data_IF_508253570334
#
_entry.id   IF_508253570334
#
_cell.length_a   1.000
_cell.length_b   1.000
_cell.length_c   1.000
_cell.angle_alpha   90.00
_cell.angle_beta   90.00
_cell.angle_gamma   90.00
#
_symmetry.space_group_name_H-M   'P 1'
#
loop_
_entity.id
_entity.type
_entity.pdbx_description
1 polymer ?
#
# COMPACT_ATOMS: atom_id res chain seq x y z
N UNK A 1 4.20 -25.12 -17.01
CA UNK A 1 3.70 -24.06 -17.03
C UNK A 1 3.11 -23.48 -17.85
N UNK A 2 2.10 -22.43 -17.62
CA UNK A 2 1.70 -21.36 -18.88
C UNK A 2 2.18 -20.26 -18.88
N UNK A 3 3.17 -19.87 -19.61
CA UNK A 3 3.83 -18.68 -19.94
C UNK A 3 2.99 -18.10 -20.42
N UNK A 4 2.76 -16.77 -19.71
CA UNK A 4 2.12 -15.36 -20.04
C UNK A 4 3.00 -14.75 -21.16
N UNK A 5 2.15 -13.88 -22.19
CA UNK A 5 3.02 -13.43 -22.98
C UNK A 5 3.36 -12.13 -21.69
N UNK A 6 4.36 -10.84 -22.16
CA UNK A 6 4.92 -9.89 -21.25
C UNK A 6 3.55 -8.84 -21.74
N UNK A 7 3.14 -8.63 -22.57
CA UNK A 7 2.25 -7.58 -23.33
C UNK A 7 0.49 -8.20 -21.89
N UNK A 8 0.21 -9.32 -21.71
CA UNK A 8 -0.94 -9.58 -21.34
C UNK A 8 -0.83 -9.26 -19.98
N UNK A 9 0.52 -9.43 -19.15
CA UNK A 9 0.67 -9.34 -17.93
C UNK A 9 0.49 -7.50 -17.32
N UNK A 10 1.48 -6.78 -18.75
CA UNK A 10 1.60 -5.59 -18.53
C UNK A 10 0.29 -4.89 -19.00
N UNK A 11 -0.86 -5.26 -19.46
CA UNK A 11 -2.21 -4.71 -19.27
C UNK A 11 -2.87 -4.82 -18.40
N UNK A 12 -2.83 -6.27 -17.47
CA UNK A 12 -2.94 -6.28 -16.30
C UNK A 12 -3.16 -5.57 -15.39
N UNK A 13 -1.93 -4.44 -15.33
CA UNK A 13 -1.36 -3.57 -14.35
C UNK A 13 -1.46 -2.16 -14.94
N UNK A 14 -1.64 -2.37 -16.28
CA UNK A 14 -2.43 -1.18 -16.58
C UNK A 14 -2.73 0.12 -15.48
N UNK A 15 -3.44 -0.43 -14.98
CA UNK A 15 -4.87 0.69 -13.87
C UNK A 15 -3.14 1.08 -12.48
N UNK A 16 -2.44 0.83 -12.55
CA UNK A 16 -1.46 0.92 -11.38
C UNK A 16 -0.81 0.80 -11.98
N UNK A 17 -0.33 1.27 -13.42
CA UNK A 17 0.88 1.74 -13.73
C UNK A 17 1.48 2.71 -12.78
N UNK A 18 0.34 3.80 -12.26
CA UNK A 18 1.45 4.86 -11.69
C UNK A 18 1.64 4.75 -10.45
N UNK A 19 1.89 3.84 -9.92
CA UNK A 19 2.69 3.05 -8.27
C UNK A 19 4.10 2.44 -9.24
N UNK A 20 4.65 2.38 -10.37
CA UNK A 20 5.53 1.79 -11.05
C UNK A 20 6.70 3.22 -11.28
N UNK A 21 7.70 2.85 -10.45
CA UNK A 21 8.91 3.95 -10.53
C UNK A 21 9.62 4.16 -9.62
N UNK A 22 10.95 5.00 -9.36
CA UNK A 22 11.42 5.29 -8.53
C UNK A 22 10.86 6.81 -7.68
N UNK A 23 10.59 6.80 -6.62
CA UNK A 23 10.20 7.85 -5.67
C UNK A 23 10.93 8.49 -4.86
N UNK A 24 10.55 9.39 -4.31
CA UNK A 24 10.97 10.23 -2.94
C UNK A 24 9.61 10.01 -2.33
N UNK A 25 9.71 9.87 -1.11
CA UNK A 25 8.44 9.79 -0.08
C UNK A 25 8.18 10.92 0.79
N UNK A 26 7.14 11.76 1.31
CA UNK A 26 7.29 12.56 2.43
C UNK A 26 6.02 11.57 2.66
N UNK A 27 6.19 11.92 4.71
CA UNK A 27 5.37 10.75 5.43
C UNK A 27 4.76 11.59 6.00
N UNK A 28 3.34 11.67 6.28
CA UNK A 28 2.59 12.75 7.22
C UNK A 28 1.38 11.61 8.40
N UNK A 29 2.00 12.18 9.49
CA UNK A 29 0.73 11.95 10.79
C UNK A 29 -0.14 12.20 10.94
N UNK A 30 -1.51 11.40 11.36
CA UNK A 30 -2.64 12.43 11.67
C UNK A 30 -2.78 13.15 13.02
N UNK A 31 -2.94 14.23 12.91
CA UNK A 31 -3.14 14.79 14.52
C UNK A 31 -4.79 15.65 14.70
N UNK A 32 -5.22 15.11 15.39
CA UNK A 32 -6.41 15.62 15.61
C UNK A 32 -7.06 17.21 15.36
N UNK A 33 -5.67 17.86 15.92
CA UNK A 33 -6.07 19.85 16.38
C UNK A 33 -5.19 20.22 14.75
N UNK A 34 -4.09 19.61 14.33
CA UNK A 34 -3.68 20.26 13.27
C UNK A 34 -3.54 20.05 11.73
N UNK A 35 -4.34 18.15 11.90
CA UNK A 35 -4.41 17.28 10.64
C UNK A 35 -3.30 16.93 10.08
N UNK A 36 -3.15 16.98 9.14
CA UNK A 36 -1.79 16.18 8.32
C UNK A 36 -0.38 16.89 8.21
N UNK A 37 0.15 16.10 9.48
CA UNK A 37 1.70 16.88 9.84
C UNK A 37 2.96 15.97 9.48
N UNK A 38 3.43 16.40 8.43
CA UNK A 38 5.10 16.27 8.03
C UNK A 38 5.63 15.36 8.87
N UNK A 39 5.99 14.30 8.88
CA UNK A 39 6.43 13.23 9.78
C UNK A 39 7.79 12.44 9.89
N UNK A 40 7.94 12.14 8.38
CA UNK A 40 8.87 11.21 7.90
C UNK A 40 9.38 12.00 6.57
N UNK A 41 10.32 11.09 6.20
CA UNK A 41 11.16 11.00 4.57
C UNK A 41 11.37 9.49 4.13
N UNK A 42 11.52 8.91 2.36
CA UNK A 42 11.98 7.97 2.48
C UNK A 42 11.80 8.20 0.87
N UNK A 43 11.94 6.41 0.62
CA UNK A 43 12.35 6.33 -1.07
C UNK A 43 11.95 5.14 -1.21
N UNK A 44 11.41 4.66 -2.17
CA UNK A 44 10.52 3.63 -2.87
C UNK A 44 11.00 3.41 -4.19
N UNK A 45 11.45 2.12 -4.76
CA UNK A 45 11.70 1.55 -5.74
C UNK A 45 10.24 0.68 -6.02
N UNK A 46 9.73 0.63 -7.15
CA UNK A 46 8.34 0.10 -8.05
C UNK A 46 8.68 -0.60 -8.68
N UNK A 47 8.46 -1.72 -9.27
CA UNK A 47 8.70 -2.23 -10.50
C UNK A 47 7.95 -3.80 -11.01
N UNK A 48 8.06 -3.78 -12.34
CA UNK A 48 6.96 -5.19 -12.58
C UNK A 48 8.10 -6.01 -12.45
N UNK A 49 7.91 -7.25 -12.13
CA UNK A 49 8.82 -8.63 -12.37
C UNK A 49 7.59 -9.83 -12.52
N UNK A 50 7.58 -10.04 -13.80
CA UNK A 50 6.84 -11.37 -14.42
C UNK A 50 5.71 -10.94 -13.96
N UNK A 51 4.69 -11.73 -13.50
CA UNK A 51 3.03 -11.28 -13.32
C UNK A 51 2.73 -10.81 -12.35
N UNK A 52 3.84 -9.81 -11.49
CA UNK A 52 3.62 -8.86 -10.28
C UNK A 52 4.64 -8.06 -10.15
N UNK A 53 3.47 -6.91 -9.31
CA UNK A 53 4.73 -5.57 -9.33
C UNK A 53 5.18 -5.79 -7.82
N UNK A 54 6.47 -5.26 -7.86
CA UNK A 54 7.35 -5.40 -6.41
C UNK A 54 7.95 -4.41 -5.99
N UNK A 55 7.52 -3.75 -4.72
CA UNK A 55 7.88 -2.46 -4.01
C UNK A 55 8.97 -2.62 -2.91
N UNK A 56 10.03 -1.83 -3.38
CA UNK A 56 11.10 -1.49 -1.65
C UNK A 56 10.94 -0.51 -1.25
N UNK A 57 10.32 0.01 -0.11
CA UNK A 57 10.01 1.17 0.35
C UNK A 57 11.28 1.18 1.52
N UNK A 58 11.83 2.20 1.92
CA UNK A 58 12.45 2.98 2.85
C UNK A 58 12.29 4.30 3.79
N UNK A 59 11.23 4.37 4.37
CA UNK A 59 11.11 5.11 5.22
C UNK A 59 12.12 5.69 6.68
N UNK A 60 12.61 6.53 7.09
CA UNK A 60 12.60 7.52 7.78
C UNK A 60 11.37 8.50 8.91
N UNK A 61 10.84 7.79 9.94
CA UNK A 61 9.88 8.63 10.50
C UNK A 61 9.75 8.18 12.19
N UNK A 62 10.17 9.63 12.66
CA UNK A 62 10.00 9.78 14.01
C UNK A 62 10.72 8.72 14.79
N UNK A 63 12.45 8.67 14.52
CA UNK A 63 13.61 7.76 14.87
C UNK A 63 13.67 6.21 14.91
N UNK A 64 12.14 6.10 13.79
CA UNK A 64 12.23 4.72 13.14
C UNK A 64 12.73 4.56 11.96
N UNK A 65 12.99 3.88 11.78
CA UNK A 65 13.53 3.02 10.14
C UNK A 65 12.37 2.22 9.79
N UNK A 66 11.21 2.49 8.73
CA UNK A 66 10.49 1.48 8.38
C UNK A 66 10.96 0.68 7.28
N UNK A 67 11.15 -0.45 7.00
CA UNK A 67 11.64 -0.77 5.46
C UNK A 67 10.22 -2.09 5.05
N UNK A 68 9.90 -1.86 3.95
CA UNK A 68 8.41 -2.40 3.45
C UNK A 68 9.17 -3.04 2.04
N UNK A 69 8.56 -4.17 2.08
CA UNK A 69 8.79 -4.86 0.81
C UNK A 69 7.53 -5.77 0.68
N UNK A 70 6.83 -4.92 -0.56
CA UNK A 70 5.15 -5.15 -1.08
C UNK A 70 5.81 -5.75 -2.66
N UNK A 71 4.13 -6.46 -2.43
CA UNK A 71 4.04 -7.45 -3.90
C UNK A 71 2.60 -7.50 -3.93
N UNK A 72 2.18 -7.02 -5.59
CA UNK A 72 1.13 -7.08 -6.25
C UNK A 72 1.15 -7.89 -6.76
N UNK A 73 -0.28 -8.54 -7.09
CA UNK A 73 -0.15 -9.35 -8.03
C UNK A 73 -1.78 -9.55 -8.20
N UNK A 74 -2.40 -10.10 -9.38
CA UNK A 74 -4.14 -10.18 -9.92
C UNK A 74 -4.20 -11.66 -9.90
N UNK A 75 -5.25 -11.77 -9.15
CA UNK A 75 -6.10 -13.22 -9.09
C UNK A 75 -6.81 -13.08 -10.04
N UNK A 76 -6.61 -14.30 -10.84
CA UNK A 76 -7.85 -14.20 -11.86
C UNK A 76 -8.97 -15.19 -11.90
N UNK A 77 -8.93 -15.77 -10.33
CA UNK A 77 -9.80 -16.95 -10.23
C UNK A 77 -11.09 -15.35 -9.71
N UNK A 78 -11.10 -14.49 -8.72
CA UNK A 78 -11.87 -13.85 -8.13
C UNK A 78 -11.46 -12.03 -8.78
N UNK A 79 -10.95 -12.04 -9.88
CA UNK A 79 -10.61 -11.13 -10.30
C UNK A 79 -10.04 -9.77 -9.97
N UNK A 80 -9.16 -9.83 -8.73
CA UNK A 80 -9.01 -8.71 -7.59
C UNK A 80 -7.55 -8.81 -7.14
N UNK A 81 -6.88 -7.68 -6.85
CA UNK A 81 -5.57 -7.22 -6.50
C UNK A 81 -5.62 -8.28 -5.69
N UNK A 82 -4.19 -8.20 -4.77
CA UNK A 82 -3.83 -9.16 -3.43
C UNK A 82 -2.07 -8.14 -3.62
N UNK A 83 -2.41 -7.96 -2.28
CA UNK A 83 -1.01 -6.70 -1.45
C UNK A 83 -0.98 -7.66 -0.59
N UNK A 84 0.52 -8.26 -0.65
CA UNK A 84 1.31 -8.80 0.78
C UNK A 84 2.29 -8.24 0.55
N UNK A 85 2.52 -7.16 2.11
CA UNK A 85 3.54 -6.38 2.55
C UNK A 85 4.01 -7.22 3.57
N UNK A 86 5.46 -7.39 3.42
CA UNK A 86 6.26 -7.22 4.50
C UNK A 86 7.42 -6.44 4.81
N UNK A 87 7.00 -6.38 6.20
CA UNK A 87 7.97 -5.28 7.09
C UNK A 87 8.84 -5.98 7.92
N UNK A 88 10.33 -5.57 7.29
CA UNK A 88 11.81 -6.32 7.67
C UNK A 88 11.91 -5.48 9.15
N UNK A 89 11.08 -4.22 9.56
CA UNK A 89 11.67 -3.56 10.68
C UNK A 89 10.94 -4.56 11.70
N UNK A 90 9.54 -5.48 11.39
CA UNK A 90 8.90 -6.04 12.65
C UNK A 90 8.62 -7.30 12.52
N UNK A 91 9.42 -7.62 10.86
CA UNK A 91 9.19 -9.08 11.12
C UNK A 91 7.48 -10.08 10.67
N UNK A 92 6.94 -8.73 10.13
CA UNK A 92 5.68 -9.33 10.18
C UNK A 92 4.94 -9.25 8.57
N UNK A 93 4.55 -9.82 8.39
CA UNK A 93 3.40 -9.96 7.11
C UNK A 93 1.86 -9.44 7.18
N UNK A 94 1.33 -8.86 6.27
CA UNK A 94 -0.04 -8.49 6.24
C UNK A 94 -0.63 -8.56 4.47
N UNK A 95 -1.51 -9.42 4.63
CA UNK A 95 -2.14 -10.04 3.23
C UNK A 95 -3.53 -9.07 2.48
N UNK A 96 -3.46 -8.40 1.77
CA UNK A 96 -4.72 -7.39 1.70
C UNK A 96 -5.42 -7.56 0.37
N UNK A 97 -6.73 -8.04 0.12
CA UNK A 97 -7.33 -7.80 -0.83
C UNK A 97 -7.92 -5.76 -1.46
N UNK A 98 -7.85 -5.87 -2.93
CA UNK A 98 -7.62 -5.07 -3.67
C UNK A 98 -8.79 -5.07 -4.72
N UNK A 99 -9.65 -3.62 -4.56
CA UNK A 99 -10.40 -3.17 -5.77
C UNK A 99 -10.29 -2.15 -6.57
N UNK A 100 -10.78 -1.58 -7.73
CA UNK A 100 -9.89 -0.72 -8.24
C UNK A 100 -11.33 -0.15 -8.51
N UNK A 101 -11.91 1.30 -8.27
CA UNK A 101 -12.63 2.19 -8.20
C UNK A 101 -12.12 3.54 -8.73
N UNK A 102 -12.68 4.38 -10.35
CA UNK A 102 -12.04 5.66 -10.28
C UNK A 102 -11.21 6.18 -10.47
N UNK A 103 -9.96 5.03 -11.01
CA UNK A 103 -8.29 5.36 -10.76
C UNK A 103 -8.00 4.94 -9.26
N UNK A 104 -8.80 4.38 -8.51
CA UNK A 104 -8.37 4.46 -7.20
C UNK A 104 -8.22 3.26 -6.81
N UNK A 105 -7.03 2.34 -6.72
CA UNK A 105 -7.11 1.06 -5.84
C UNK A 105 -7.13 1.01 -4.33
N UNK A 106 -8.15 0.86 -3.84
CA UNK A 106 -8.32 0.40 -2.10
C UNK A 106 -8.03 -1.16 -2.05
N UNK A 107 -7.00 -0.94 -1.19
CA UNK A 107 -6.90 -2.69 -0.29
C UNK A 107 -7.24 -2.45 0.53
N UNK A 108 -7.35 -3.17 1.52
CA UNK A 108 -7.91 -3.92 2.64
C UNK A 108 -7.64 -5.54 2.90
N UNK A 109 -7.35 -5.37 4.28
CA UNK A 109 -7.29 -7.18 4.96
C UNK A 109 -9.10 -7.25 5.89
N UNK A 110 -9.75 -6.85 5.67
CA UNK A 110 -10.93 -7.16 6.56
C UNK A 110 -11.17 -8.59 5.97
N UNK A 111 -11.14 -9.42 5.17
CA UNK A 111 -10.71 -10.77 4.49
C UNK A 111 -10.00 -11.77 5.11
N UNK A 112 -8.68 -11.14 5.69
CA UNK A 112 -7.71 -11.86 5.83
C UNK A 112 -7.93 -12.65 6.98
N UNK A 113 -7.44 -13.72 6.71
CA UNK A 113 -7.52 -14.74 7.99
C UNK A 113 -6.51 -14.12 8.70
N UNK A 114 -4.85 -13.29 8.67
CA UNK A 114 -4.19 -13.04 9.54
C UNK A 114 -4.46 -12.02 10.00
N UNK A 115 -4.92 -11.60 10.77
CA UNK A 115 -5.50 -10.10 11.88
C UNK A 115 -4.53 -9.53 12.58
N UNK A 116 -4.48 -8.27 12.10
CA UNK A 116 -3.12 -8.05 13.46
C UNK A 116 -3.80 -7.38 14.66
N UNK A 117 -3.41 -7.60 15.85
CA UNK A 117 -3.46 -6.97 17.18
C UNK A 117 -2.93 -5.61 17.29
N UNK A 118 -3.74 -4.66 18.12
CA UNK A 118 -3.19 -3.49 18.82
C UNK A 118 -2.14 -4.00 20.17
N UNK A 119 -1.66 -2.84 21.00
CA UNK A 119 -1.05 -3.28 22.06
C UNK A 119 -1.85 -3.51 22.68
N UNK A 120 -3.35 -3.66 23.03
CA UNK A 120 -4.39 -3.89 24.08
C UNK A 120 -4.88 -5.14 23.55
N UNK A 121 -4.41 -5.71 22.57
CA UNK A 121 -4.75 -7.52 21.92
C UNK A 121 -5.96 -7.20 21.07
N UNK A 122 -6.58 -6.06 20.50
CA UNK A 122 -7.54 -5.63 20.12
C UNK A 122 -7.31 -6.21 18.78
N UNK A 123 -8.38 -6.49 18.02
CA UNK A 123 -7.96 -6.39 16.34
C UNK A 123 -8.45 -5.40 15.61
N UNK A 124 -7.59 -4.93 14.83
CA UNK A 124 -7.55 -3.99 14.16
C UNK A 124 -7.27 -4.55 12.48
N UNK A 125 -7.80 -3.90 11.76
CA UNK A 125 -8.05 -3.97 10.08
C UNK A 125 -7.44 -2.26 9.45
N UNK A 126 -6.89 -2.57 8.89
CA UNK A 126 -6.29 -1.62 7.80
C UNK A 126 -6.67 -1.63 6.44
N UNK A 127 -6.55 -0.10 6.23
CA UNK A 127 -7.08 0.21 4.39
C UNK A 127 -6.13 0.91 3.74
N UNK A 128 -5.78 0.71 2.64
CA UNK A 128 -5.00 1.58 2.03
C UNK A 128 -5.71 1.73 0.74
N UNK A 129 -5.29 3.43 0.42
CA UNK A 129 -5.73 3.93 -0.62
C UNK A 129 -4.51 4.85 -1.62
N UNK A 130 -4.51 3.82 -2.96
CA UNK A 130 -3.84 4.56 -3.98
C UNK A 130 -4.74 5.41 -4.96
N UNK A 131 -4.08 7.46 -4.65
CA UNK A 131 -4.69 7.32 -5.59
C UNK A 131 -3.44 8.30 -6.78
N UNK A 132 -3.63 8.57 -8.03
CA UNK A 132 -2.95 9.31 -8.75
C UNK A 132 -3.12 11.02 -8.66
N UNK A 133 -2.47 11.88 -8.44
CA UNK A 133 -2.57 13.24 -8.05
C UNK A 133 -2.43 14.03 -8.85
N UNK A 134 -1.35 13.23 -9.73
CA UNK A 134 -0.75 13.82 -10.87
C UNK A 134 0.34 13.35 -12.08
N UNK A 135 1.24 13.79 -12.94
CA UNK A 135 1.39 13.16 -13.72
C UNK A 135 2.69 12.62 -13.34
N UNK A 136 3.50 13.32 -12.08
CA UNK A 136 4.43 12.63 -11.00
C UNK A 136 4.33 12.94 -10.14
N UNK A 137 3.00 12.38 -9.09
CA UNK A 137 3.12 12.30 -7.95
C UNK A 137 1.59 11.73 -7.93
N UNK A 138 1.90 10.37 -6.56
CA UNK A 138 0.50 10.03 -6.43
C UNK A 138 0.75 9.89 -4.56
N UNK A 139 -0.58 9.50 -4.30
CA UNK A 139 -0.73 9.19 -2.68
C UNK A 139 -1.43 7.57 -2.34
N UNK A 140 -0.82 7.50 -1.11
CA UNK A 140 -1.31 6.07 -0.61
C UNK A 140 -1.77 7.35 1.39
N UNK A 141 -3.19 6.58 1.43
CA UNK A 141 -3.44 7.37 2.62
C UNK A 141 -3.76 6.05 3.08
N UNK A 142 -3.48 5.84 4.33
CA UNK A 142 -3.68 4.65 5.40
C UNK A 142 -4.74 5.02 6.71
N UNK A 143 -5.89 4.37 6.38
CA UNK A 143 -6.99 4.29 7.28
C UNK A 143 -6.61 3.08 7.95
N UNK A 144 -7.24 3.25 9.60
CA UNK A 144 -7.37 2.02 10.36
C UNK A 144 -9.02 1.71 10.60
N UNK A 145 -9.53 0.35 10.89
CA UNK A 145 -10.40 0.01 11.72
C UNK A 145 -10.41 -0.71 12.86
N UNK A 146 -11.65 -0.39 13.94
CA UNK A 146 -11.23 -1.67 15.41
C UNK A 146 -13.10 -1.98 15.39
N UNK A 147 -13.71 -1.98 14.33
CA UNK A 147 -15.06 -2.15 13.52
C UNK A 147 -15.82 -2.99 12.88
N UNK A 148 -14.59 -3.72 12.32
CA UNK A 148 -14.86 -4.42 10.85
C UNK A 148 -15.01 -3.27 9.94
N UNK A 149 -14.53 -2.56 9.64
CA UNK A 149 -14.89 -1.20 8.62
C UNK A 149 -16.13 -0.48 8.41
N UNK A 150 -16.73 -0.48 10.01
CA UNK A 150 -18.33 0.24 9.81
C UNK A 150 -17.49 1.95 10.11
N UNK A 151 -16.59 2.07 10.77
CA UNK A 151 -15.62 3.57 10.71
C UNK A 151 -14.06 3.26 10.29
N UNK A 152 -13.49 4.10 9.90
CA UNK A 152 -12.20 4.04 9.13
C UNK A 152 -11.59 5.44 9.65
N UNK A 153 -10.70 5.37 10.89
CA UNK A 153 -9.30 6.56 11.83
C UNK A 153 -8.46 6.84 10.64
N UNK A 154 -7.73 8.11 9.75
CA UNK A 154 -6.96 8.61 9.37
C UNK A 154 -5.35 7.82 10.43
N UNK A 155 -4.63 7.36 9.97
CA UNK A 155 -3.59 6.49 10.06
C UNK A 155 -2.53 7.30 9.75
N UNK A 156 -1.61 7.29 8.42
CA UNK A 156 -0.67 7.88 7.85
C UNK A 156 -1.17 7.98 6.45
N UNK A 157 -0.32 9.26 6.04
CA UNK A 157 -0.17 9.68 4.56
C UNK A 157 1.07 9.58 3.76
N UNK A 158 1.34 9.37 3.01
CA UNK A 158 2.37 9.38 1.89
C UNK A 158 2.03 9.95 0.34
N UNK A 159 3.08 11.01 -0.06
CA UNK A 159 3.08 11.24 -0.91
C UNK A 159 4.53 10.96 -1.63
N UNK A 160 4.51 10.55 -3.07
CA UNK A 160 5.32 9.98 -3.60
C UNK A 160 5.30 10.80 -4.74
N UNK A 161 6.55 11.35 -4.85
CA UNK A 161 7.23 12.23 -5.95
C UNK A 161 8.46 11.63 -6.58
N UNK A 162 7.87 11.33 -8.55
CA UNK A 162 8.63 10.39 -9.20
C UNK A 162 10.39 11.69 -8.82
N UNK A 163 11.09 10.30 -8.77
CA UNK A 163 13.21 11.24 -9.62
C UNK A 163 12.86 11.58 -10.89
#
# INVERSE_FOLDING_TARGET
MPTFAEEEVINRFNNLSFLVGDFNISVYSYNLTKGWIQSGKGNSECKIEETFITEKVKLNKEDCNVCLNNTIAFDVVDSSYRLMSFDKTLGSVDVYKGTISNETIIFNNLDSEYKTKNKLGEDISFKLIYKRLSATENELVVGYTKNKGRTWFPFVKNIYTRK
#
